data_IF_376624078600
#
_entry.id   IF_376624078600
#
_cell.length_a   1.000
_cell.length_b   1.000
_cell.length_c   1.000
_cell.angle_alpha   90.00
_cell.angle_beta   90.00
_cell.angle_gamma   90.00
#
_symmetry.space_group_name_H-M   'P 1'
#
loop_
_entity.id
_entity.type
_entity.pdbx_description
1 polymer ?
#
# COMPACT_ATOMS: atom_id res chain seq x y z
N UNK A 1 -16.97 26.26 -5.75
CA UNK A 1 -15.59 25.58 -6.68
C UNK A 1 -15.97 24.39 -6.48
N UNK A 2 -16.39 23.72 -7.54
CA UNK A 2 -16.48 21.90 -7.79
C UNK A 2 -14.69 21.58 -8.25
N UNK A 3 -14.48 21.24 -7.71
CA UNK A 3 -13.18 20.44 -7.19
C UNK A 3 -13.15 19.67 -8.52
N UNK A 4 -13.36 19.35 -9.95
CA UNK A 4 -12.94 18.49 -11.22
C UNK A 4 -12.10 17.70 -11.09
N UNK A 5 -12.27 16.36 -10.11
CA UNK A 5 -11.19 15.10 -10.32
C UNK A 5 -10.88 15.31 -12.22
N UNK A 6 -9.81 15.34 -12.57
CA UNK A 6 -9.51 15.18 -13.73
C UNK A 6 -9.19 13.57 -13.77
N UNK A 7 -8.63 13.03 -15.34
CA UNK A 7 -8.15 11.60 -15.30
C UNK A 7 -6.92 11.60 -15.55
N UNK A 8 -6.33 12.69 -15.35
CA UNK A 8 -4.92 12.52 -14.97
C UNK A 8 -4.50 12.76 -13.85
N UNK A 9 -5.69 13.27 -12.78
CA UNK A 9 -5.23 13.17 -11.13
C UNK A 9 -5.20 11.79 -11.39
N UNK A 10 -6.60 11.43 -11.18
CA UNK A 10 -6.86 9.99 -11.21
C UNK A 10 -5.55 9.13 -11.34
N UNK A 11 -5.26 9.41 -12.60
CA UNK A 11 -3.55 8.33 -12.78
C UNK A 11 -2.41 8.84 -11.99
N UNK A 12 -2.23 9.49 -11.82
CA UNK A 12 -1.48 10.59 -10.58
C UNK A 12 -1.19 9.90 -9.50
N UNK A 13 -3.11 10.04 -9.14
CA UNK A 13 -3.18 9.09 -7.35
C UNK A 13 -2.99 7.74 -7.68
N UNK A 14 -3.35 6.95 -8.00
CA UNK A 14 -2.74 5.47 -8.70
C UNK A 14 -1.20 5.45 -8.87
N UNK A 15 -0.24 5.79 -9.76
CA UNK A 15 1.44 5.83 -9.53
C UNK A 15 1.86 5.97 -7.91
N UNK A 16 0.82 7.13 -7.39
CA UNK A 16 1.40 7.33 -6.26
C UNK A 16 1.68 6.00 -4.95
N UNK A 17 -0.10 5.65 -5.57
CA UNK A 17 -0.02 4.29 -4.49
C UNK A 17 0.29 3.27 -4.65
N UNK A 18 0.72 3.02 -6.16
CA UNK A 18 2.22 1.94 -6.69
C UNK A 18 3.14 2.06 -5.53
N UNK A 19 3.65 3.44 -6.36
CA UNK A 19 4.91 3.72 -5.23
C UNK A 19 4.71 3.41 -3.54
N UNK A 20 3.29 3.78 -2.90
CA UNK A 20 3.65 3.39 -1.87
C UNK A 20 3.44 1.71 -1.13
N UNK A 21 2.90 1.23 -2.32
CA UNK A 21 2.80 -0.54 -2.03
C UNK A 21 4.37 -0.98 -2.44
N UNK A 22 5.25 -0.51 -3.07
CA UNK A 22 6.43 -0.92 -3.40
C UNK A 22 7.45 -0.77 -2.37
N UNK A 23 7.18 0.63 -1.78
CA UNK A 23 7.79 0.99 -0.55
C UNK A 23 7.85 0.36 0.72
N UNK A 24 6.16 -0.47 1.01
CA UNK A 24 5.98 -1.41 1.89
C UNK A 24 6.67 -2.69 1.56
N UNK A 25 6.06 -3.32 -0.04
CA UNK A 25 6.90 -4.33 0.13
C UNK A 25 8.44 -4.52 0.13
N UNK A 26 9.36 -3.69 -0.13
CA UNK A 26 10.85 -3.17 0.13
C UNK A 26 11.02 -3.17 1.44
N UNK A 27 10.13 -2.98 2.52
CA UNK A 27 10.26 -2.93 3.97
C UNK A 27 10.17 -4.21 4.47
N UNK A 28 8.62 -5.13 4.14
CA UNK A 28 8.45 -6.56 4.47
C UNK A 28 9.72 -7.04 4.13
N UNK A 29 10.24 -7.32 2.32
CA UNK A 29 11.82 -8.07 2.57
C UNK A 29 12.73 -7.46 2.99
N UNK A 30 12.93 -6.44 4.03
CA UNK A 30 13.99 -6.00 4.46
C UNK A 30 13.52 -6.36 6.33
N UNK A 31 12.18 -6.69 6.68
CA UNK A 31 12.34 -8.16 7.83
C UNK A 31 13.67 -8.96 8.24
N UNK A 32 14.09 -8.65 9.42
CA UNK A 32 14.99 -10.08 9.93
C UNK A 32 13.92 -11.21 9.41
N UNK A 33 14.82 -12.47 9.20
CA UNK A 33 14.59 -13.37 8.87
C UNK A 33 15.54 -14.76 9.81
N UNK A 34 15.08 -15.70 9.53
CA UNK A 34 15.36 -16.91 10.65
C UNK A 34 15.03 -16.87 12.23
N UNK A 35 15.37 -17.09 12.97
CA UNK A 35 14.98 -17.59 14.51
C UNK A 35 15.59 -16.13 14.99
N UNK A 36 14.53 -15.73 16.02
CA UNK A 36 14.54 -14.42 17.00
C UNK A 36 14.10 -14.87 17.98
N UNK A 37 14.71 -14.32 19.28
CA UNK A 37 13.78 -14.18 20.50
C UNK A 37 12.80 -14.01 20.49
N UNK A 38 11.99 -14.22 21.36
CA UNK A 38 10.16 -14.39 21.48
C UNK A 38 9.70 -12.88 21.09
N UNK A 39 10.31 -11.94 22.23
CA UNK A 39 10.06 -10.71 21.72
C UNK A 39 10.09 -10.19 20.60
N UNK A 40 11.44 -10.23 19.97
CA UNK A 40 11.59 -9.54 18.50
C UNK A 40 11.06 -10.51 17.24
N UNK A 41 10.35 -11.68 17.73
CA UNK A 41 9.50 -12.58 16.49
C UNK A 41 8.17 -11.71 16.97
N UNK A 42 7.49 -11.72 17.75
CA UNK A 42 6.31 -10.92 18.46
C UNK A 42 6.25 -9.82 17.47
N UNK A 43 7.23 -8.80 17.37
CA UNK A 43 7.44 -7.46 17.40
C UNK A 43 7.67 -7.54 15.45
N UNK A 44 8.33 -8.31 14.95
CA UNK A 44 8.49 -8.78 13.48
C UNK A 44 7.35 -9.28 12.76
N UNK A 45 6.38 -10.34 13.65
CA UNK A 45 4.93 -10.73 13.20
C UNK A 45 4.01 -9.00 13.18
N UNK A 46 4.20 -8.55 14.31
CA UNK A 46 3.44 -7.34 14.50
C UNK A 46 3.42 -6.23 13.19
N UNK A 47 5.05 -6.05 13.08
CA UNK A 47 5.14 -5.17 11.71
C UNK A 47 4.83 -5.64 10.09
N UNK A 48 5.13 -7.12 9.96
CA UNK A 48 4.78 -7.81 8.90
C UNK A 48 3.35 -7.34 8.61
N UNK A 49 2.42 -7.80 9.74
CA UNK A 49 1.04 -7.65 9.56
C UNK A 49 0.81 -6.30 9.32
N UNK A 50 1.23 -5.23 9.99
CA UNK A 50 0.77 -3.91 9.93
C UNK A 50 1.11 -3.36 7.80
N UNK A 51 2.19 -3.83 7.92
CA UNK A 51 2.80 -3.48 6.30
C UNK A 51 1.75 -4.44 5.37
N UNK A 52 1.42 -5.67 5.53
CA UNK A 52 0.38 -6.16 4.77
C UNK A 52 -1.05 -5.46 4.68
N UNK A 53 -1.54 -4.90 6.27
CA UNK A 53 -2.74 -4.15 6.33
C UNK A 53 -2.57 -3.50 5.28
N UNK A 54 -1.52 -2.34 5.13
CA UNK A 54 -1.21 -1.17 4.55
C UNK A 54 -0.99 -1.35 3.23
N UNK A 55 -0.46 -2.61 2.81
CA UNK A 55 -0.61 -2.68 1.22
C UNK A 55 -2.50 -3.46 0.39
N UNK A 56 -3.18 -4.09 1.46
CA UNK A 56 -4.28 -4.58 1.12
C UNK A 56 -5.31 -2.97 0.91
N UNK A 57 -4.90 -2.13 1.72
CA UNK A 57 -5.42 -0.89 1.97
C UNK A 57 -5.49 -0.23 0.81
N UNK A 58 -3.92 0.45 0.58
CA UNK A 58 -3.88 0.99 -0.79
C UNK A 58 -3.94 0.32 -2.55
N UNK A 59 -3.74 -1.33 -2.44
CA UNK A 59 -4.52 -1.60 -3.50
C UNK A 59 -6.12 -1.62 -3.38
N UNK A 60 -6.71 -1.65 -2.12
CA UNK A 60 -8.47 -0.84 -2.57
C UNK A 60 -8.58 0.21 -2.59
N UNK A 61 -7.27 1.30 -2.49
CA UNK A 61 -7.52 2.87 -3.00
C UNK A 61 -7.20 3.08 -4.38
N UNK A 62 -6.34 1.82 -5.20
CA UNK A 62 -6.46 1.50 -6.70
C UNK A 62 -7.34 1.31 -7.34
N UNK A 63 -7.84 0.38 -6.53
CA UNK A 63 -9.03 -0.48 -7.25
C UNK A 63 -10.22 0.54 -7.81
N UNK A 64 -10.28 1.37 -6.34
CA UNK A 64 -11.40 2.76 -6.46
C UNK A 64 -11.44 3.76 -7.62
N UNK A 65 -9.92 3.81 -7.47
CA UNK A 65 -9.53 5.00 -8.78
C UNK A 65 -9.22 4.34 -10.47
N UNK A 66 -9.56 3.12 -10.12
CA UNK A 66 -9.38 2.60 -11.44
C UNK A 66 -10.91 1.88 -11.65
N UNK A 67 -11.89 1.65 -10.92
CA UNK A 67 -12.96 1.98 -11.01
C UNK A 67 -13.62 3.25 -11.93
N UNK A 68 -13.31 3.93 -11.25
CA UNK A 68 -13.71 5.52 -11.68
C UNK A 68 -13.41 5.71 -13.17
N UNK A 69 -11.77 5.40 -12.93
CA UNK A 69 -11.81 5.82 -14.63
C UNK A 69 -12.70 4.91 -16.04
N UNK A 70 -13.47 4.34 -15.53
CA UNK A 70 -14.30 3.17 -16.43
C UNK A 70 -15.25 3.78 -16.51
N UNK A 71 -16.00 4.91 -15.28
CA UNK A 71 -17.18 5.21 -15.63
C UNK A 71 -17.17 6.97 -15.91
N UNK A 72 -16.02 7.30 -16.53
CA UNK A 72 -16.24 8.10 -17.48
C UNK A 72 -15.68 8.12 -18.80
#
# INVERSE_FOLDING_TARGET
MQIELTIKDILNDIEEFQERISAAQSKLNMLPAGYLPYPEYKKREKQRRDLQAKIEHVEKLIRIATEGLKEI
#
